data_IF_712623739542
#
_entry.id   IF_712623739542
#
_cell.length_a   1.000
_cell.length_b   1.000
_cell.length_c   1.000
_cell.angle_alpha   90.00
_cell.angle_beta   90.00
_cell.angle_gamma   90.00
#
_symmetry.space_group_name_H-M   'P 1'
#
loop_
_entity.id
_entity.type
_entity.pdbx_description
1 polymer ?
#
# COMPACT_ATOMS: atom_id res chain seq x y z
N UNK A 1 -45.51 -12.65 6.02
CA UNK A 1 -44.68 -11.82 6.58
C UNK A 1 -43.48 -11.96 6.33
N UNK A 2 -42.97 -10.81 5.31
CA UNK A 2 -42.04 -10.46 4.52
C UNK A 2 -41.34 -9.07 4.67
N UNK A 3 -40.71 -9.22 5.75
CA UNK A 3 -39.39 -8.39 5.33
C UNK A 3 -38.16 -8.73 6.75
N UNK A 4 -37.25 -9.76 6.55
CA UNK A 4 -36.09 -9.71 6.65
C UNK A 4 -35.31 -9.67 5.73
N UNK A 5 -35.01 -9.64 4.84
CA UNK A 5 -34.22 -9.70 3.73
C UNK A 5 -33.85 -8.25 3.73
N UNK A 6 -34.62 -7.27 3.40
CA UNK A 6 -33.85 -5.58 3.35
C UNK A 6 -32.90 -5.11 4.43
N UNK A 7 -33.24 -5.67 5.73
CA UNK A 7 -32.09 -5.40 6.81
C UNK A 7 -30.92 -5.83 6.72
N UNK A 8 -30.39 -6.39 5.98
CA UNK A 8 -29.29 -7.03 5.91
C UNK A 8 -28.52 -6.60 4.63
N UNK A 9 -29.30 -5.90 3.71
CA UNK A 9 -28.26 -5.36 2.30
C UNK A 9 -27.60 -4.59 2.70
N UNK A 10 -28.48 -3.17 3.47
CA UNK A 10 -27.20 -1.76 3.68
C UNK A 10 -26.21 -2.46 4.78
N UNK A 11 -26.17 -3.13 5.58
CA UNK A 11 -24.89 -3.35 6.63
C UNK A 11 -24.12 -4.51 5.93
N UNK A 12 -24.22 -5.07 4.69
CA UNK A 12 -23.44 -5.94 3.38
C UNK A 12 -23.27 -4.85 2.99
N UNK A 13 -23.38 -4.14 2.32
CA UNK A 13 -23.01 -2.86 1.22
C UNK A 13 -21.82 -2.07 2.20
N UNK A 14 -22.35 -2.03 3.30
CA UNK A 14 -21.23 -0.92 4.05
C UNK A 14 -19.76 -1.95 4.16
N UNK A 15 -19.74 -2.99 4.86
CA UNK A 15 -19.01 -3.80 4.79
C UNK A 15 -18.22 -3.91 3.25
N UNK A 16 -18.76 -4.26 1.93
CA UNK A 16 -18.25 -4.38 0.89
C UNK A 16 -17.56 -3.22 0.26
N UNK A 17 -18.03 -1.93 0.83
CA UNK A 17 -17.33 -0.73 0.29
C UNK A 17 -16.28 -0.13 1.44
N UNK A 18 -16.26 -0.26 2.63
CA UNK A 18 -15.31 -0.51 3.48
C UNK A 18 -14.15 -1.33 3.21
N UNK A 19 -14.18 -2.72 2.84
CA UNK A 19 -13.14 -3.45 2.60
C UNK A 19 -12.57 -3.12 1.05
N UNK A 20 -13.37 -2.18 0.05
CA UNK A 20 -12.71 -2.06 -1.05
C UNK A 20 -11.81 -0.79 -0.81
N UNK A 21 -12.41 -0.02 -0.07
CA UNK A 21 -11.79 1.15 0.60
C UNK A 21 -10.37 1.03 1.18
N UNK A 22 -10.30 0.04 1.82
CA UNK A 22 -9.28 -0.33 2.56
C UNK A 22 -8.06 -1.00 1.37
N UNK A 23 -8.42 -1.59 0.64
CA UNK A 23 -7.50 -1.82 -0.59
C UNK A 23 -7.68 -0.23 -1.86
N UNK A 24 -7.76 0.50 -1.74
CA UNK A 24 -7.21 1.61 -2.30
C UNK A 24 -6.49 2.31 -1.77
N UNK A 25 -6.57 1.85 -0.71
CA UNK A 25 -4.92 3.05 0.17
C UNK A 25 -3.83 2.82 0.04
N UNK A 26 -3.46 1.26 -0.86
CA UNK A 26 -2.12 0.73 -1.55
C UNK A 26 -1.62 -0.34 -0.21
N UNK A 27 -0.79 -1.10 -0.71
CA UNK A 27 -0.03 -2.33 -0.02
C UNK A 27 1.43 -1.36 0.38
N UNK A 28 1.43 -1.03 1.26
CA UNK A 28 3.09 -0.65 1.86
C UNK A 28 4.43 -1.83 2.01
N UNK A 29 5.44 -1.94 1.19
CA UNK A 29 6.61 -2.40 1.59
C UNK A 29 7.96 -2.05 2.26
N UNK A 30 8.50 -2.14 2.69
CA UNK A 30 10.28 -1.82 3.04
C UNK A 30 11.64 -2.08 1.94
N UNK A 31 12.23 -1.16 1.30
CA UNK A 31 12.81 -1.56 0.71
C UNK A 31 14.61 -1.28 1.16
N UNK A 32 14.45 -1.26 2.34
CA UNK A 32 16.42 -1.10 2.99
C UNK A 32 16.18 0.51 3.53
N UNK A 33 17.15 0.85 3.72
CA UNK A 33 17.97 2.43 4.26
C UNK A 33 17.91 3.42 3.55
N UNK A 34 17.32 4.70 3.99
CA UNK A 34 16.78 6.07 3.71
C UNK A 34 17.78 7.32 3.96
N UNK A 35 18.84 8.08 3.41
CA UNK A 35 18.71 9.55 3.90
C UNK A 35 18.55 10.58 3.68
N UNK A 36 18.37 11.45 4.52
CA UNK A 36 17.70 12.73 5.29
C UNK A 36 17.49 13.33 3.63
N UNK A 37 16.31 13.81 3.76
CA UNK A 37 15.61 14.82 2.47
C UNK A 37 15.57 14.10 0.99
N UNK A 38 16.32 12.99 1.60
CA UNK A 38 16.59 11.92 -0.24
C UNK A 38 14.86 11.27 -0.47
N UNK A 39 13.72 11.47 -1.58
CA UNK A 39 13.19 10.79 -2.17
C UNK A 39 13.67 9.30 -2.40
N UNK A 40 12.59 7.98 -1.73
CA UNK A 40 12.62 6.80 -1.95
C UNK A 40 12.12 6.27 -3.19
N UNK A 41 11.15 7.04 -3.83
CA UNK A 41 10.54 6.74 -5.05
C UNK A 41 11.20 6.04 -6.26
N UNK A 42 12.07 6.56 -6.88
CA UNK A 42 13.01 5.65 -7.40
C UNK A 42 13.43 4.39 -7.46
N UNK A 43 13.78 4.23 -6.18
CA UNK A 43 14.16 2.96 -5.75
C UNK A 43 13.10 1.71 -5.91
N UNK A 44 11.71 2.59 -5.17
CA UNK A 44 10.52 1.63 -5.49
C UNK A 44 9.86 1.33 -6.49
N UNK A 45 10.26 2.54 -7.63
CA UNK A 45 9.81 2.25 -8.84
C UNK A 45 11.01 1.25 -9.97
N UNK A 46 11.93 0.84 -9.39
CA UNK A 46 12.61 0.27 -10.18
C UNK A 46 12.65 -1.29 -9.35
N UNK A 47 12.04 -1.50 -8.08
CA UNK A 47 11.66 -2.80 -7.70
C UNK A 47 10.44 -3.28 -7.92
N UNK A 48 9.28 -2.09 -8.01
CA UNK A 48 8.24 -2.87 -8.19
C UNK A 48 7.11 -2.22 -9.66
N UNK A 49 8.22 -1.44 -10.41
CA UNK A 49 7.70 -0.83 -11.50
C UNK A 49 7.04 0.93 -10.96
N UNK A 50 6.58 1.53 -12.71
CA UNK A 50 6.23 2.59 -12.98
C UNK A 50 5.19 3.40 -12.00
N UNK A 51 4.27 2.50 -11.51
CA UNK A 51 3.13 2.99 -10.62
C UNK A 51 3.45 2.96 -8.84
N UNK A 52 4.36 3.06 -8.61
CA UNK A 52 4.85 3.18 -7.13
C UNK A 52 5.49 4.46 -6.73
N UNK A 53 5.05 4.46 -5.41
CA UNK A 53 5.27 5.71 -4.68
C UNK A 53 5.94 4.94 -3.59
N UNK A 54 7.44 6.07 -2.99
CA UNK A 54 7.73 5.55 -2.09
C UNK A 54 8.73 6.97 -0.99
N UNK A 55 8.76 6.87 0.17
CA UNK A 55 8.83 7.83 1.26
C UNK A 55 9.94 7.31 1.94
N UNK A 56 10.32 8.08 2.51
CA UNK A 56 11.56 7.86 4.35
C UNK A 56 10.72 8.23 5.14
N UNK A 57 10.53 6.65 5.67
CA UNK A 57 9.92 6.74 6.94
C UNK A 57 11.03 6.71 8.24
N UNK A 58 11.04 7.70 9.45
CA UNK A 58 11.52 7.89 10.30
C UNK A 58 11.20 7.71 11.74
N UNK A 59 9.81 7.37 11.75
CA UNK A 59 9.39 7.26 12.79
C UNK A 59 10.29 6.77 14.37
N UNK A 60 11.34 5.65 13.78
CA UNK A 60 11.98 5.04 14.77
C UNK A 60 13.35 5.81 15.48
N UNK A 61 13.77 7.55 15.31
CA UNK A 61 14.57 7.94 15.59
C UNK A 61 16.15 7.39 14.89
N UNK A 62 16.46 6.56 13.96
CA UNK A 62 17.82 5.68 13.82
C UNK A 62 17.82 7.02 12.10
N UNK A 63 18.78 5.40 11.52
CA UNK A 63 18.33 5.53 10.38
C UNK A 63 16.88 4.87 9.82
N UNK A 64 16.83 6.15 8.49
CA UNK A 64 15.35 5.82 8.25
C UNK A 64 15.26 4.40 6.97
N UNK A 65 14.20 3.95 7.54
CA UNK A 65 13.46 2.90 6.05
C UNK A 65 12.60 3.53 4.79
N UNK A 66 13.18 3.21 4.03
CA UNK A 66 12.75 3.09 2.55
C UNK A 66 11.27 2.14 2.24
N UNK A 67 9.82 3.56 2.57
CA UNK A 67 8.72 2.69 2.22
C UNK A 67 8.00 3.07 0.97
N UNK A 68 7.93 1.89 0.20
CA UNK A 68 6.96 1.99 -1.22
C UNK A 68 5.49 1.57 -0.85
N UNK A 69 4.73 2.60 -1.47
CA UNK A 69 3.42 2.03 -1.47
C UNK A 69 3.03 1.62 -3.19
N UNK A 70 2.64 0.76 -3.16
CA UNK A 70 2.22 -0.57 -4.28
C UNK A 70 0.53 -0.62 -4.27
N UNK A 71 -0.21 -0.81 -5.23
CA UNK A 71 -1.01 -1.16 -5.56
C UNK A 71 -1.61 -2.71 -4.66
N UNK A 72 -2.75 -3.06 -4.02
CA UNK A 72 -3.01 -4.24 -3.54
C UNK A 72 -3.83 -5.49 -4.67
N UNK A 73 -3.62 -6.68 -4.57
CA UNK A 73 -2.27 -7.25 -4.01
C UNK A 73 -0.72 -6.28 -4.49
N UNK A 74 0.17 -6.71 -4.18
CA UNK A 74 1.28 -5.87 -4.31
C UNK A 74 1.73 -6.64 -5.69
N UNK A 75 2.57 -5.71 -6.92
CA UNK A 75 3.05 -6.66 -7.66
C UNK A 75 4.46 -7.02 -7.29
N UNK A 76 4.43 -8.48 -7.63
CA UNK A 76 6.04 -9.48 -7.88
C UNK A 76 6.52 -8.20 -8.05
N UNK A 77 8.38 -8.29 -7.04
CA UNK A 77 9.54 -8.01 -6.84
C UNK A 77 10.27 -7.76 -8.96
N UNK A 78 10.31 -6.53 -9.57
CA UNK A 78 11.16 -6.69 -10.25
C UNK A 78 11.94 -7.62 -9.60
N UNK A 79 13.17 -8.78 -10.39
CA UNK A 79 14.05 -8.95 -9.86
C UNK A 79 15.37 -8.25 -10.61
N UNK A 80 15.96 -7.65 -9.07
CA UNK A 80 17.23 -6.98 -9.12
C UNK A 80 18.09 -7.24 -10.35
N UNK A 81 18.10 -6.43 -11.55
CA UNK A 81 19.26 -6.05 -12.66
C UNK A 81 20.55 -5.94 -12.14
N UNK A 82 20.87 -7.28 -11.19
CA UNK A 82 22.47 -7.24 -11.17
C UNK A 82 22.93 -6.85 -12.33
#
# INVERSE_FOLDING_TARGET
MAKAASTYVFPIIFLVVFALVEQNMGCTTSIGPCEVGKNCSPKCNAMFGEIVTGFCDRSGGGIGICVCVTPCPPPPPKAPHM
#
